data_IF_416678543028
#
_entry.id   IF_416678543028
#
_cell.length_a   1.000
_cell.length_b   1.000
_cell.length_c   1.000
_cell.angle_alpha   90.00
_cell.angle_beta   90.00
_cell.angle_gamma   90.00
#
_symmetry.space_group_name_H-M   'P 1'
#
loop_
_entity.id
_entity.type
_entity.pdbx_description
1 polymer ?
#
# COMPACT_ATOMS: atom_id res chain seq x y z
N UNK A 1 -4.41 4.68 16.87
CA UNK A 1 -4.55 3.25 17.43
C UNK A 1 -3.31 2.45 17.66
N UNK A 2 -2.92 1.31 18.51
CA UNK A 2 -2.00 0.85 18.39
C UNK A 2 -1.59 -0.79 17.25
N UNK A 3 -0.91 -1.27 16.86
CA UNK A 3 -0.94 -2.30 16.00
C UNK A 3 -1.93 -3.18 16.23
N UNK A 4 -0.81 -3.65 17.39
CA UNK A 4 -1.81 -4.87 18.51
C UNK A 4 -3.45 -5.09 18.51
N UNK A 5 -3.51 -3.31 18.54
CA UNK A 5 -5.48 -3.03 18.94
C UNK A 5 -5.83 -3.04 17.59
N UNK A 6 -5.63 -2.98 16.14
CA UNK A 6 -6.13 -2.82 15.07
C UNK A 6 -5.81 -4.63 14.82
N UNK A 7 -5.08 -5.14 14.95
CA UNK A 7 -5.19 -6.88 14.41
C UNK A 7 -6.73 -7.36 15.54
N UNK A 8 -6.43 -6.93 16.59
CA UNK A 8 -7.87 -7.73 17.18
C UNK A 8 -9.10 -7.18 16.90
N UNK A 9 -9.44 -6.05 15.81
CA UNK A 9 -10.65 -5.49 15.31
C UNK A 9 -10.94 -7.09 14.22
N UNK A 10 -12.50 -7.01 14.03
CA UNK A 10 -12.91 -8.06 13.65
C UNK A 10 -13.10 -7.63 11.76
N UNK A 11 -12.88 -6.07 11.82
CA UNK A 11 -12.74 -5.56 10.04
C UNK A 11 -11.30 -5.10 9.98
N UNK A 12 -10.43 -5.81 10.69
CA UNK A 12 -9.06 -5.78 9.93
C UNK A 12 -8.51 -6.54 9.31
N UNK A 13 -8.39 -5.92 7.68
CA UNK A 13 -8.04 -7.24 6.63
C UNK A 13 -6.78 -7.11 6.28
N UNK A 14 -6.12 -7.61 6.49
CA UNK A 14 -4.31 -7.47 5.31
C UNK A 14 -4.42 -8.38 4.07
N UNK A 15 -4.56 -8.09 3.24
CA UNK A 15 -4.05 -9.07 1.91
C UNK A 15 -2.82 -9.18 0.95
N UNK A 16 -2.43 -9.64 0.48
CA UNK A 16 -1.06 -9.78 -0.53
C UNK A 16 -1.79 -10.00 -1.61
N UNK A 17 -2.05 -9.22 -2.14
CA UNK A 17 -2.89 -9.04 -3.67
C UNK A 17 -1.73 -9.40 -4.81
N UNK A 18 -0.96 -10.19 -5.07
CA UNK A 18 0.06 -10.46 -6.01
C UNK A 18 1.23 -9.98 -5.99
N UNK A 19 1.39 -8.92 -4.68
CA UNK A 19 3.25 -8.22 -4.40
C UNK A 19 4.37 -9.61 -4.26
N UNK A 20 3.23 -10.89 -3.35
CA UNK A 20 4.13 -12.22 -2.98
C UNK A 20 4.97 -12.35 -4.52
N UNK A 21 4.62 -12.22 -6.23
CA UNK A 21 4.64 -12.37 -7.14
C UNK A 21 5.83 -11.47 -7.70
N UNK A 22 5.93 -10.66 -6.73
CA UNK A 22 7.01 -9.33 -7.52
C UNK A 22 7.78 -8.99 -6.88
N UNK A 23 8.20 -10.15 -5.35
CA UNK A 23 9.06 -9.64 -4.32
C UNK A 23 10.74 -10.03 -4.94
N UNK A 24 10.67 -10.84 -6.30
CA UNK A 24 12.10 -11.17 -6.81
C UNK A 24 12.48 -10.03 -7.76
N UNK A 25 11.27 -9.51 -8.16
CA UNK A 25 12.01 -8.02 -8.84
C UNK A 25 11.89 -6.84 -7.49
N UNK A 26 11.38 -6.94 -7.22
CA UNK A 26 11.71 -5.93 -5.76
C UNK A 26 12.66 -5.69 -5.47
N UNK A 27 13.34 -7.15 -5.26
CA UNK A 27 14.35 -7.33 -4.72
C UNK A 27 15.86 -6.98 -5.13
N UNK A 28 15.97 -7.68 -6.75
CA UNK A 28 16.67 -7.28 -7.85
C UNK A 28 16.86 -5.86 -8.54
N UNK A 29 15.68 -4.58 -7.61
CA UNK A 29 15.56 -3.60 -7.99
C UNK A 29 14.89 -2.79 -9.44
N UNK A 30 14.85 -4.48 -10.10
CA UNK A 30 13.93 -4.32 -11.86
C UNK A 30 12.99 -5.12 -11.98
N UNK A 31 11.82 -3.75 -12.35
CA UNK A 31 10.68 -4.53 -12.44
C UNK A 31 10.23 -4.38 -13.96
N UNK A 32 9.80 -5.35 -15.00
CA UNK A 32 9.33 -4.96 -16.19
C UNK A 32 7.49 -5.11 -16.28
N UNK A 33 6.82 -4.08 -16.53
CA UNK A 33 5.53 -3.79 -16.18
C UNK A 33 5.41 -2.96 -18.19
N UNK A 34 4.32 -3.52 -18.27
CA UNK A 34 3.47 -2.51 -19.49
C UNK A 34 3.21 -1.40 -19.04
N UNK A 35 4.18 -0.79 -19.56
CA UNK A 35 4.41 1.27 -19.55
C UNK A 35 2.50 1.76 -19.96
N UNK A 36 1.97 1.14 -20.72
CA UNK A 36 0.70 1.56 -21.09
C UNK A 36 -0.21 1.45 -20.05
N UNK A 37 -0.45 0.95 -19.73
CA UNK A 37 -0.96 0.00 -18.62
C UNK A 37 -0.68 0.66 -17.41
N UNK A 38 0.17 1.91 -17.21
CA UNK A 38 0.20 2.45 -15.87
C UNK A 38 0.63 1.69 -14.65
N UNK A 39 0.62 2.10 -12.97
CA UNK A 39 1.32 1.49 -12.51
C UNK A 39 -0.02 0.26 -11.78
N UNK A 40 1.07 -0.99 -11.12
CA UNK A 40 0.53 -1.58 -10.28
C UNK A 40 -0.22 -1.59 -9.57
N UNK A 41 -1.60 -1.12 -9.62
CA UNK A 41 -2.79 -0.73 -7.91
C UNK A 41 -2.91 -1.80 -7.24
N UNK A 42 -3.09 -1.74 -5.99
CA UNK A 42 -3.55 -2.27 -4.82
C UNK A 42 -2.89 -3.45 -4.84
N UNK A 43 -1.72 -4.11 -5.20
CA UNK A 43 -0.56 -4.97 -4.75
C UNK A 43 -0.46 -6.02 -3.25
N UNK A 44 -0.88 -4.75 -2.30
CA UNK A 44 -1.33 -5.24 -0.98
C UNK A 44 -2.32 -4.38 -1.00
N UNK A 45 -3.40 -4.59 0.29
CA UNK A 45 -4.16 -3.86 1.02
C UNK A 45 -4.43 -4.38 2.63
N UNK A 46 -4.59 -3.05 3.31
CA UNK A 46 -4.81 -3.65 4.23
C UNK A 46 -6.48 -2.68 4.88
N UNK A 47 -7.20 -3.26 4.98
CA UNK A 47 -8.66 -2.71 5.64
C UNK A 47 -8.33 -2.40 7.38
N UNK A 48 -8.97 -1.53 7.46
CA UNK A 48 -9.59 -1.46 8.46
C UNK A 48 -10.63 -0.32 8.89
N UNK A 49 -12.04 -0.69 8.60
CA UNK A 49 -12.93 -0.39 8.99
C UNK A 49 -13.85 0.37 7.85
N UNK A 50 -13.46 2.10 7.96
CA UNK A 50 -14.19 2.66 7.10
C UNK A 50 -12.80 3.25 6.14
N UNK A 51 -11.65 2.91 6.33
CA UNK A 51 -10.33 3.38 5.62
C UNK A 51 -9.53 2.38 5.47
N UNK A 52 -9.08 2.14 4.06
CA UNK A 52 -8.01 1.44 3.89
C UNK A 52 -6.72 2.13 3.07
N UNK A 53 -5.68 1.24 2.62
CA UNK A 53 -4.56 1.82 2.09
C UNK A 53 -3.61 0.18 1.56
N UNK A 54 -3.17 0.69 0.23
CA UNK A 54 -3.27 0.12 -0.73
C UNK A 54 -1.48 0.01 -0.95
N UNK A 55 -1.31 -0.70 -1.69
CA UNK A 55 0.59 -0.81 -2.52
C UNK A 55 0.33 -1.02 -3.79
N UNK A 56 0.78 0.33 -4.34
CA UNK A 56 1.07 0.44 -5.54
C UNK A 56 2.60 0.72 -5.75
N UNK A 57 2.78 0.40 -7.06
CA UNK A 57 3.86 -0.51 -7.40
C UNK A 57 4.31 0.14 -8.68
N UNK A 58 4.61 1.51 -9.10
CA UNK A 58 5.39 2.52 -10.51
C UNK A 58 7.15 1.58 -10.74
N UNK A 59 7.52 2.39 -12.26
CA UNK A 59 8.87 2.33 -11.91
C UNK A 59 9.24 3.40 -12.55
N UNK A 60 10.48 4.17 -11.81
CA UNK A 60 10.62 5.77 -12.56
C UNK A 60 11.40 5.66 -13.67
N UNK A 61 10.42 7.01 -14.01
CA UNK A 61 10.60 6.92 -15.25
C UNK A 61 9.94 6.69 -16.17
N UNK A 62 8.62 6.07 -15.63
CA UNK A 62 7.41 5.15 -16.89
C UNK A 62 6.79 6.00 -17.67
N UNK A 63 6.88 7.50 -17.39
CA UNK A 63 6.59 8.48 -18.31
C UNK A 63 7.27 8.98 -19.15
N UNK A 64 9.13 8.61 -19.04
CA UNK A 64 10.20 9.33 -19.27
C UNK A 64 10.02 8.50 -21.07
N UNK A 65 10.95 9.12 -22.12
CA UNK A 65 11.07 8.41 -23.09
C UNK A 65 12.20 6.92 -22.57
N UNK A 66 12.95 7.49 -21.16
CA UNK A 66 13.90 6.26 -21.04
C UNK A 66 13.56 5.62 -19.62
N UNK A 67 12.60 4.46 -19.26
CA UNK A 67 12.18 4.00 -18.04
C UNK A 67 13.64 3.52 -17.61
N UNK A 68 13.59 3.21 -16.39
CA UNK A 68 14.38 2.98 -15.30
C UNK A 68 14.35 1.28 -14.88
N UNK A 69 13.38 1.57 -15.01
CA UNK A 69 12.52 -0.30 -14.47
C UNK A 69 12.67 -0.56 -12.89
N UNK A 70 13.90 0.48 -12.10
CA UNK A 70 13.74 0.36 -10.96
C UNK A 70 12.16 1.05 -10.60
N UNK A 71 11.68 -0.13 -9.61
CA UNK A 71 10.38 -0.39 -9.11
C UNK A 71 10.51 0.91 -7.60
N UNK A 72 9.32 1.57 -8.02
CA UNK A 72 8.89 2.55 -6.86
C UNK A 72 7.33 1.92 -6.38
N UNK A 73 7.97 1.92 -4.56
CA UNK A 73 6.50 1.18 -3.96
C UNK A 73 6.04 2.01 -2.94
N UNK A 74 4.75 2.86 -3.52
CA UNK A 74 4.11 3.43 -2.74
C UNK A 74 2.80 3.37 -2.00
N UNK A 75 2.23 4.19 -1.08
CA UNK A 75 1.42 4.07 -0.40
C UNK A 75 0.49 5.07 -0.93
N UNK A 76 -1.52 4.26 -1.13
CA UNK A 76 -2.18 5.07 -1.39
C UNK A 76 -3.60 4.63 -0.60
N UNK A 77 -4.16 5.51 0.15
CA UNK A 77 -5.65 5.55 0.58
C UNK A 77 -6.58 5.66 -0.36
N UNK A 78 -7.80 5.01 0.28
CA UNK A 78 -9.42 4.81 0.03
C UNK A 78 -10.22 5.03 1.08
N UNK A 79 -11.41 5.72 0.79
CA UNK A 79 -12.19 5.80 2.08
C UNK A 79 -13.65 4.78 1.55
N UNK A 80 -14.33 4.34 2.53
CA UNK A 80 -15.60 3.13 2.15
C UNK A 80 -16.85 4.03 2.14
N UNK A 81 -17.64 3.87 0.99
CA UNK A 81 -18.67 4.66 0.99
C UNK A 81 -19.99 4.04 0.87
N UNK A 82 -21.02 4.35 0.48
CA UNK A 82 -22.10 3.23 0.64
C UNK A 82 -21.72 2.06 -0.51
N UNK A 83 -21.26 2.69 -1.67
CA UNK A 83 -21.41 1.91 -2.98
C UNK A 83 -20.14 1.37 -2.88
N UNK A 84 -19.12 2.14 -2.54
CA UNK A 84 -17.66 1.65 -3.03
C UNK A 84 -16.66 1.75 -2.07
N UNK A 85 -15.32 1.61 -2.63
CA UNK A 85 -14.11 2.28 -2.14
C UNK A 85 -13.88 3.48 -3.01
N UNK A 86 -13.62 4.70 -1.90
CA UNK A 86 -12.82 5.46 -3.60
C UNK A 86 -11.57 6.41 -2.78
N UNK A 87 -10.83 6.45 -4.01
CA UNK A 87 -9.69 7.14 -3.93
C UNK A 87 -9.53 8.58 -3.47
N UNK A 88 -8.27 8.53 -2.19
CA UNK A 88 -8.56 9.55 -1.68
C UNK A 88 -6.90 10.48 -2.40
N UNK A 89 -5.62 9.76 -1.93
CA UNK A 89 -4.66 10.23 -2.32
C UNK A 89 -3.21 9.52 -1.88
N UNK A 90 -2.06 9.69 -2.26
CA UNK A 90 -1.13 8.99 -1.63
C UNK A 90 0.13 9.80 -0.95
N UNK A 91 0.18 8.78 0.36
CA UNK A 91 0.67 9.12 1.45
C UNK A 91 2.16 10.11 1.38
N UNK A 92 2.74 10.34 0.22
CA UNK A 92 4.18 11.02 -0.33
C UNK A 92 5.20 10.12 0.75
N UNK A 93 4.99 9.09 1.43
CA UNK A 93 5.74 8.22 2.18
C UNK A 93 6.05 7.04 1.39
N UNK A 94 7.15 6.40 1.06
CA UNK A 94 7.37 5.20 0.05
C UNK A 94 7.51 3.69 1.50
N UNK A 95 7.49 2.60 0.59
CA UNK A 95 7.41 1.42 1.80
C UNK A 95 8.58 1.41 2.57
N UNK A 96 9.00 1.35 4.12
CA UNK A 96 10.28 0.98 4.71
C UNK A 96 10.33 -0.70 4.97
N UNK A 97 10.16 -0.98 4.44
CA UNK A 97 10.50 -2.65 4.23
C UNK A 97 11.53 -3.07 4.04
N UNK A 98 12.49 -3.86 4.19
CA UNK A 98 13.59 -4.89 4.47
C UNK A 98 13.13 -6.27 3.28
N UNK A 99 12.75 -5.81 2.36
CA UNK A 99 12.38 -7.07 1.39
C UNK A 99 13.49 -8.07 1.05
N UNK A 100 14.75 -8.20 1.22
CA UNK A 100 14.87 -9.21 1.64
C UNK A 100 14.65 -9.98 2.78
N UNK A 101 14.58 -9.33 4.07
CA UNK A 101 14.39 -10.01 5.15
C UNK A 101 12.94 -11.60 4.83
N UNK A 102 13.49 -12.28 5.64
CA UNK A 102 12.02 -13.57 5.18
C UNK A 102 10.65 -13.19 6.16
N UNK A 103 10.37 -11.75 6.56
CA UNK A 103 9.46 -11.61 7.54
C UNK A 103 9.15 -10.23 7.04
N UNK A 104 9.65 -9.95 5.63
CA UNK A 104 8.87 -9.05 4.61
C UNK A 104 7.44 -8.98 4.78
N UNK A 105 6.50 -9.92 4.96
CA UNK A 105 5.54 -9.44 4.81
C UNK A 105 4.78 -9.22 6.01
N UNK A 106 5.04 -9.48 7.25
CA UNK A 106 4.96 -8.65 8.71
C UNK A 106 5.62 -7.23 8.86
N UNK A 107 6.31 -7.56 8.50
CA UNK A 107 7.49 -5.96 8.01
C UNK A 107 6.26 -5.33 7.01
N UNK A 108 5.92 -5.62 6.21
CA UNK A 108 4.96 -4.32 5.21
C UNK A 108 3.61 -4.34 6.17
N UNK A 109 2.81 -5.08 6.74
CA UNK A 109 1.70 -5.28 7.45
C UNK A 109 1.58 -4.29 8.35
N UNK A 110 2.78 -4.43 8.89
CA UNK A 110 3.35 -3.53 10.20
C UNK A 110 3.45 -1.81 9.70
N UNK A 111 4.29 -1.94 8.73
CA UNK A 111 4.80 -0.60 8.00
C UNK A 111 3.24 0.46 7.66
N UNK A 112 2.44 -0.50 6.67
CA UNK A 112 1.24 -0.02 5.97
C UNK A 112 0.05 0.19 7.72
N UNK A 113 -0.18 -0.59 8.70
CA UNK A 113 -0.55 0.25 9.45
C UNK A 113 -0.04 1.10 10.07
N UNK A 114 1.37 1.63 10.17
CA UNK A 114 2.04 3.20 10.75
C UNK A 114 1.42 3.89 9.70
N UNK A 115 1.77 3.64 8.78
CA UNK A 115 1.34 5.08 7.82
C UNK A 115 -0.03 5.23 7.71
N UNK A 116 -1.35 4.07 7.67
CA UNK A 116 -2.55 4.38 7.78
C UNK A 116 -2.74 5.47 8.87
N UNK A 117 -2.11 4.50 10.31
CA UNK A 117 -2.52 5.34 11.46
C UNK A 117 -2.20 7.28 11.38
N UNK A 118 -0.83 7.20 10.95
CA UNK A 118 -0.65 8.32 10.83
C UNK A 118 -1.27 9.62 9.66
N UNK A 119 -1.59 8.83 8.55
CA UNK A 119 -2.59 9.80 7.76
C UNK A 119 -4.10 9.65 8.39
N UNK A 120 -4.65 8.96 8.96
CA UNK A 120 -6.07 8.76 9.51
C UNK A 120 -5.72 9.81 10.90
N UNK A 121 -5.25 9.82 11.64
CA UNK A 121 -4.44 10.63 12.70
C UNK A 121 -4.42 12.36 12.18
N UNK A 122 -3.60 12.31 10.97
CA UNK A 122 -3.11 13.84 10.50
C UNK A 122 -4.58 14.42 9.78
N UNK A 123 -5.38 13.40 8.80
CA UNK A 123 -6.53 13.93 8.33
C UNK A 123 -7.67 14.49 8.97
N UNK A 124 -7.89 13.86 10.24
CA UNK A 124 -8.78 13.72 11.23
C UNK A 124 -10.06 12.81 10.42
N UNK A 125 -9.47 11.97 10.10
CA UNK A 125 -10.65 10.67 9.49
C UNK A 125 -10.53 9.69 10.58
N UNK A 126 -12.15 8.97 10.63
CA UNK A 126 -12.75 7.83 11.71
C UNK A 126 -12.28 6.40 10.73
N UNK A 127 -11.80 5.39 11.73
CA UNK A 127 -11.87 3.78 11.15
C UNK A 127 -13.51 3.41 11.76
N UNK A 128 -13.93 3.91 11.94
CA UNK A 128 -15.57 3.87 13.05
C UNK A 128 -16.71 4.00 12.07
N UNK A 129 -16.51 5.33 11.30
CA UNK A 129 -17.60 5.97 10.65
C UNK A 129 -17.40 6.51 9.28
N UNK A 130 -18.15 6.59 8.38
CA UNK A 130 -17.55 7.14 7.21
C UNK A 130 -17.50 8.48 7.11
N UNK A 131 -16.20 8.92 6.56
CA UNK A 131 -15.58 10.00 6.42
C UNK A 131 -15.77 10.44 5.31
#
# INVERSE_FOLDING_TARGET
MTFEEAKQRSDYCFRLNGIQLLIRNIREEHLEIDLDNGPLIGKAVLEIGYVDIEVNISVLGMFNEIPTYKPTIEYFTCLKTENDWEPIEYIGTGADVDWWSNRWKEELEEDMFLALNEYVESAGLSYDEPN
#
